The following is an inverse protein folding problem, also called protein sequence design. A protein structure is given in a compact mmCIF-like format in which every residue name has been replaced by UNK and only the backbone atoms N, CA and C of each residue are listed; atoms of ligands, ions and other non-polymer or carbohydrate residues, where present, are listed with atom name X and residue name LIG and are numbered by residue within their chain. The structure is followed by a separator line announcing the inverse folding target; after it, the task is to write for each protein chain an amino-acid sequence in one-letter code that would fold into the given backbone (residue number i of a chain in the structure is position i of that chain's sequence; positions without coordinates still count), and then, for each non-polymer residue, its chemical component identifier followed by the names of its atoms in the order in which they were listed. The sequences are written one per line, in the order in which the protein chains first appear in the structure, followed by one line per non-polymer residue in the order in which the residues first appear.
data_IF_117284835303
#
_entry.id   IF_117284835303
#
_cell.length_a   1.000
_cell.length_b   1.000
_cell.length_c   1.000
_cell.angle_alpha   90.00
_cell.angle_beta   90.00
_cell.angle_gamma   90.00
#
_symmetry.space_group_name_H-M   'P 1'
#
loop_
_entity.id
_entity.type
_entity.pdbx_description
1 polymer ?
#
# COMPACT_ATOMS: atom_id res chain seq x y z
N UNK A 1 6.24 -20.17 4.56
CA UNK A 1 7.10 -18.94 4.67
C UNK A 1 6.74 -17.43 4.11
N UNK A 2 7.40 -16.30 5.08
CA UNK A 2 7.09 -15.26 4.59
C UNK A 2 7.64 -15.02 3.49
N UNK A 3 6.70 -13.96 2.60
CA UNK A 3 6.50 -13.23 1.32
C UNK A 3 7.90 -11.77 1.45
N UNK A 4 8.54 -11.39 0.50
CA UNK A 4 9.27 -10.36 0.38
C UNK A 4 8.36 -9.01 0.01
N UNK A 5 9.02 -7.96 0.07
CA UNK A 5 8.07 -6.96 -0.23
C UNK A 5 8.03 -6.59 -1.92
N UNK A 6 8.79 -7.49 -2.61
CA UNK A 6 8.80 -7.50 -4.17
C UNK A 6 7.58 -8.68 -4.94
N UNK A 7 7.27 -9.65 -3.79
CA UNK A 7 6.16 -10.27 -3.91
C UNK A 7 4.81 -9.97 -3.40
N UNK A 8 5.33 -9.17 -2.17
CA UNK A 8 3.92 -8.32 -1.69
C UNK A 8 3.55 -7.10 -2.81
N UNK A 9 4.02 -6.92 -3.97
CA UNK A 9 3.60 -6.00 -4.53
C UNK A 9 3.12 -6.53 -5.81
N UNK A 10 3.57 -7.80 -5.94
CA UNK A 10 3.06 -8.75 -7.46
C UNK A 10 1.42 -9.33 -6.66
N UNK A 11 1.69 -9.98 -5.25
CA UNK A 11 0.30 -10.20 -4.98
C UNK A 11 -0.41 -9.24 -4.06
N UNK A 12 -0.33 -8.23 -4.40
CA UNK A 12 -1.22 -6.72 -3.37
C UNK A 12 -2.49 -7.26 -3.36
N UNK A 13 -3.21 -7.75 -4.26
CA UNK A 13 -4.79 -8.55 -5.09
C UNK A 13 -5.23 -9.69 -4.13
N UNK A 14 -3.70 -10.53 -3.71
CA UNK A 14 -4.33 -12.20 -3.03
C UNK A 14 -4.64 -11.65 -1.63
N UNK A 15 -5.25 -12.75 -0.83
CA UNK A 15 -5.50 -12.64 0.23
C UNK A 15 -4.43 -12.49 1.22
N UNK A 16 -4.72 -11.69 2.09
CA UNK A 16 -3.67 -11.39 3.05
C UNK A 16 -3.18 -12.20 4.65
N UNK A 17 -2.69 -13.37 4.22
CA UNK A 17 -2.78 -14.44 5.80
C UNK A 17 -1.49 -14.30 6.14
N UNK A 18 -1.67 -14.32 8.08
CA UNK A 18 -0.20 -14.45 8.65
C UNK A 18 0.93 -15.81 8.22
N UNK A 19 1.89 -15.71 8.44
CA UNK A 19 2.72 -16.74 8.08
C UNK A 19 3.51 -17.43 9.33
N UNK A 20 3.06 -16.22 10.29
CA UNK A 20 3.88 -16.57 12.00
C UNK A 20 3.01 -15.95 13.09
N UNK A 21 2.69 -16.47 13.86
CA UNK A 21 2.61 -15.35 15.06
C UNK A 21 3.12 -13.92 15.26
N UNK A 22 1.50 -13.61 15.50
CA UNK A 22 2.37 -12.14 15.24
C UNK A 22 1.60 -11.40 16.90
N UNK A 23 1.88 -10.74 17.12
CA UNK A 23 1.81 -9.39 18.47
C UNK A 23 0.88 -8.71 17.96
N UNK A 24 -0.42 -8.19 19.20
CA UNK A 24 -1.05 -6.89 18.75
C UNK A 24 -0.16 -5.85 18.80
N UNK A 25 -1.07 -4.78 18.24
CA UNK A 25 -0.12 -4.05 17.87
C UNK A 25 1.05 -3.82 16.87
N UNK A 26 1.09 -4.44 16.05
CA UNK A 26 2.50 -4.53 15.78
C UNK A 26 1.95 -4.00 14.09
N UNK A 27 2.66 -3.52 13.54
CA UNK A 27 2.59 -2.79 11.97
C UNK A 27 2.53 -3.79 11.04
N UNK A 28 1.48 -4.16 10.00
CA UNK A 28 1.84 -5.09 8.84
C UNK A 28 2.61 -4.95 8.06
N UNK A 29 4.24 -5.70 8.19
CA UNK A 29 5.17 -5.95 7.22
C UNK A 29 4.74 -7.20 5.90
N UNK A 30 5.35 -7.27 4.77
CA UNK A 30 5.57 -8.36 3.74
C UNK A 30 6.08 -9.57 4.56
N UNK A 31 7.09 -9.49 5.36
CA UNK A 31 7.82 -10.45 6.27
C UNK A 31 6.67 -11.37 7.44
N UNK A 32 5.53 -10.66 7.59
CA UNK A 32 4.32 -11.14 8.22
C UNK A 32 3.34 -12.07 7.43
N UNK A 33 3.17 -11.82 6.36
CA UNK A 33 2.45 -12.71 5.27
C UNK A 33 2.77 -13.88 4.72
N UNK A 34 2.02 -14.81 4.73
CA UNK A 34 2.22 -15.66 4.01
C UNK A 34 2.35 -16.38 2.25
N UNK A 35 2.99 -17.08 1.74
CA UNK A 35 2.95 -16.95 0.54
C UNK A 35 1.48 -17.58 -0.35
N UNK A 36 0.77 -16.37 -0.94
CA UNK A 36 -0.11 -16.88 -1.60
C UNK A 36 0.04 -18.10 -2.56
N UNK A 37 0.90 -18.60 -2.94
CA UNK A 37 1.24 -19.82 -4.04
C UNK A 37 0.59 -20.75 -3.05
N UNK A 38 0.71 -20.96 -1.90
CA UNK A 38 0.63 -22.23 -1.41
C UNK A 38 -0.93 -22.35 -0.80
N UNK A 39 -1.91 -21.39 -0.98
CA UNK A 39 -2.93 -21.36 -0.46
C UNK A 39 -4.18 -22.41 -0.48
N UNK A 40 -3.98 -22.51 -1.72
CA UNK A 40 -5.00 -23.37 -3.00
C UNK A 40 -5.03 -25.42 -1.82
N UNK A 41 -3.53 -25.72 -1.50
CA UNK A 41 -3.22 -26.55 -0.68
C UNK A 41 -3.62 -26.53 0.91
N UNK A 42 -3.45 -25.48 1.38
CA UNK A 42 -3.94 -25.45 3.06
C UNK A 42 -5.62 -24.83 2.93
N UNK A 43 -6.09 -24.59 1.65
CA UNK A 43 -7.44 -24.80 2.11
C UNK A 43 -8.31 -25.91 1.50
N UNK A 44 -7.58 -26.73 0.05
CA UNK A 44 -7.77 -28.47 0.08
C UNK A 44 -7.71 -29.28 1.46
N UNK A 45 -6.42 -29.18 2.05
CA UNK A 45 -6.20 -29.71 3.27
C UNK A 45 -6.94 -29.23 4.44
N UNK A 46 -7.91 -28.19 4.94
CA UNK A 46 -8.68 -27.79 5.70
C UNK A 46 -8.11 -26.94 6.91
N UNK A 47 -6.73 -26.59 6.19
CA UNK A 47 -5.76 -25.86 7.15
C UNK A 47 -6.37 -24.18 7.51
N UNK A 48 -6.73 -23.67 6.45
CA UNK A 48 -6.60 -22.79 5.98
C UNK A 48 -8.31 -22.13 5.64
N UNK A 49 -9.10 -20.84 5.82
CA UNK A 49 -10.30 -20.38 5.34
C UNK A 49 -9.49 -19.02 4.72
N UNK A 50 -10.52 -18.56 3.24
CA UNK A 50 -10.18 -17.20 2.82
C UNK A 50 -11.05 -15.98 3.26
N UNK A 51 -12.37 -16.86 3.68
CA UNK A 51 -13.07 -16.04 4.08
C UNK A 51 -13.62 -14.81 4.42
N UNK A 52 -13.63 -13.41 3.74
CA UNK A 52 -13.52 -12.38 4.32
C UNK A 52 -12.39 -11.64 4.86
N UNK A 53 -11.03 -12.33 3.88
CA UNK A 53 -9.84 -11.51 3.72
C UNK A 53 -10.19 -10.29 3.47
N UNK A 54 -9.04 -9.13 3.53
CA UNK A 54 -8.35 -8.26 3.19
C UNK A 54 -7.26 -8.32 2.19
N UNK A 55 -6.93 -8.03 0.94
CA UNK A 55 -5.70 -8.08 0.01
C UNK A 55 -4.21 -7.62 1.00
N UNK A 56 -3.21 -8.48 0.57
CA UNK A 56 -1.88 -8.07 0.85
C UNK A 56 -1.74 -6.48 0.77
N UNK A 57 -2.34 -5.55 -0.12
CA UNK A 57 -2.13 -4.79 -0.46
C UNK A 57 -2.60 -3.29 0.75
N UNK A 58 -3.99 -4.06 0.78
CA UNK A 58 -4.84 -3.50 2.33
C UNK A 58 -4.13 -2.90 3.29
N UNK A 59 -3.56 -4.25 3.80
CA UNK A 59 -2.97 -4.59 5.38
C UNK A 59 -1.73 -4.07 4.93
N UNK A 60 -1.06 -3.49 3.98
CA UNK A 60 0.76 -3.23 4.27
C UNK A 60 0.92 -1.93 4.89
N UNK A 61 1.25 -2.02 5.67
CA UNK A 61 1.11 -0.93 7.08
C UNK A 61 0.17 -0.53 7.70
N UNK A 62 -0.89 -1.63 7.63
CA UNK A 62 -2.14 -1.24 8.80
C UNK A 62 -1.58 -2.16 10.31
N UNK A 63 -2.13 -2.18 10.90
CA UNK A 63 -2.15 -2.51 12.31
C UNK A 63 -2.77 -3.56 12.83
N UNK A 64 -2.33 -4.80 13.47
CA UNK A 64 -2.83 -6.21 13.59
C UNK A 64 -3.67 -5.55 15.31
N UNK A 65 -4.80 -5.68 15.06
CA UNK A 65 -5.51 -5.26 16.27
C UNK A 65 -5.61 -6.55 17.34
N UNK A 66 -5.10 -7.46 16.90
CA UNK A 66 -5.43 -8.80 18.12
C UNK A 66 -4.10 -10.02 17.92
N UNK A 67 -3.37 -10.04 18.95
CA UNK A 67 -2.45 -11.37 19.36
C UNK A 67 -3.06 -12.57 18.34
N UNK A 68 -2.67 -13.06 17.24
CA UNK A 68 -3.06 -13.70 16.18
C UNK A 68 -2.00 -15.04 16.09
N UNK A 69 -2.45 -16.08 15.55
CA UNK A 69 -1.44 -17.15 15.19
C UNK A 69 -1.10 -17.45 13.81
N UNK A 70 -0.19 -18.38 13.36
CA UNK A 70 0.21 -18.73 11.82
C UNK A 70 -1.04 -19.01 11.17
N UNK A 71 -1.26 -18.62 10.32
CA UNK A 71 -2.42 -19.15 8.99
C UNK A 71 -3.44 -18.49 9.50
N UNK A 72 -3.26 -17.38 10.27
CA UNK A 72 -4.71 -16.66 10.74
C UNK A 72 -4.81 -15.70 9.50
N UNK A 73 -6.03 -15.47 8.90
CA UNK A 73 -6.66 -14.70 7.92
C UNK A 73 -6.52 -13.17 8.45
N UNK A 74 -6.20 -12.41 7.37
CA UNK A 74 -6.43 -11.03 8.08
C UNK A 74 -7.67 -10.31 7.23
N UNK A 75 -8.71 -9.84 8.39
CA UNK A 75 -10.33 -9.27 7.93
C UNK A 75 -10.36 -7.89 8.85
N UNK A 76 -11.56 -6.99 8.17
CA UNK A 76 -11.82 -6.01 8.86
C UNK A 76 -11.92 -5.86 10.46
N UNK A 77 -12.12 -7.23 11.53
CA UNK A 77 -12.10 -7.62 12.38
C UNK A 77 -10.97 -7.78 13.58
N UNK A 78 -9.69 -8.07 12.79
CA UNK A 78 -8.53 -8.84 13.21
C UNK A 78 -7.40 -7.31 13.10
N UNK A 79 -7.68 -6.47 12.11
CA UNK A 79 -6.78 -5.83 11.17
C UNK A 79 -7.38 -4.07 11.23
N UNK A 80 -6.87 -2.97 11.69
CA UNK A 80 -7.01 -1.59 11.91
C UNK A 80 -6.12 -0.95 11.30
N UNK A 81 -6.90 0.03 10.29
CA UNK A 81 -6.09 1.13 9.37
C UNK A 81 -5.91 1.00 8.04
N UNK A 82 -6.29 -0.42 7.55
CA UNK A 82 -5.74 -1.32 6.17
C UNK A 82 -6.47 -0.10 5.12
N UNK A 83 -5.80 -0.09 3.86
CA UNK A 83 -6.77 1.17 3.31
C UNK A 83 -8.04 0.15 2.55
N UNK A 84 -8.86 1.44 2.83
CA UNK A 84 -10.30 1.07 1.97
C UNK A 84 -10.25 0.95 0.63
N UNK A 85 -10.78 -0.13 -0.28
CA UNK A 85 -10.65 -0.67 -1.46
C UNK A 85 -11.80 0.63 -2.24
N UNK A 86 -11.34 1.55 -2.43
CA UNK A 86 -12.09 2.72 -3.68
C UNK A 86 -12.33 1.89 -4.79
N UNK A 87 -13.39 1.17 -5.37
CA UNK A 87 -13.66 0.55 -6.32
C UNK A 87 -12.92 1.65 -7.76
N UNK A 88 -11.90 1.93 -7.72
CA UNK A 88 -11.27 2.09 -9.17
C UNK A 88 -11.27 1.32 -10.32
N UNK A 89 -12.46 1.39 -11.17
CA UNK A 89 -12.10 0.84 -12.76
C UNK A 89 -10.81 0.95 -13.15
N UNK A 90 -10.16 -0.28 -13.42
CA UNK A 90 -9.13 -0.14 -13.95
C UNK A 90 -8.76 0.99 -15.22
N UNK A 91 -7.27 1.16 -15.37
CA UNK A 91 -7.06 1.62 -16.80
C UNK A 91 -5.40 0.77 -16.55
N UNK A 92 -5.30 0.38 -17.66
CA UNK A 92 -4.34 -0.37 -18.11
C UNK A 92 -2.66 -0.02 -17.74
N UNK A 93 -2.27 -0.48 -17.63
CA UNK A 93 -0.08 -0.83 -17.75
C UNK A 93 0.51 0.39 -18.34
N UNK A 94 1.25 0.48 -17.48
CA UNK A 94 2.83 0.70 -18.67
C UNK A 94 3.26 1.87 -17.72
N UNK A 95 4.92 1.85 -18.12
CA UNK A 95 6.12 1.51 -16.63
C UNK A 95 6.64 2.21 -16.08
N UNK A 96 7.32 2.04 -15.02
CA UNK A 96 8.19 2.65 -14.13
C UNK A 96 9.46 3.40 -14.88
N UNK A 97 9.88 4.93 -14.19
CA UNK A 97 10.90 5.36 -14.68
C UNK A 97 11.06 6.17 -13.28
N UNK A 98 12.08 5.70 -12.53
CA UNK A 98 13.07 6.37 -11.47
C UNK A 98 14.15 7.63 -11.71
N UNK A 99 13.98 8.51 -11.07
CA UNK A 99 14.73 9.54 -11.67
C UNK A 99 14.43 10.58 -10.73
N UNK A 100 15.78 10.27 -9.64
CA UNK A 100 16.36 11.22 -8.18
C UNK A 100 15.92 12.49 -8.34
N UNK A 101 14.86 13.29 -7.45
CA UNK A 101 14.99 14.72 -7.25
C UNK A 101 15.40 14.80 -5.89
N UNK A 102 15.83 16.58 -6.17
CA UNK A 102 16.59 16.99 -4.75
C UNK A 102 15.39 17.65 -4.84
N UNK A 103 14.19 18.09 -3.45
CA UNK A 103 13.47 18.34 -2.92
C UNK A 103 14.30 20.05 -2.31
N UNK A 104 13.48 20.82 -2.52
CA UNK A 104 13.96 22.32 -1.86
C UNK A 104 12.40 22.81 -1.51
N UNK A 105 12.16 22.41 -0.76
CA UNK A 105 10.93 22.81 -0.26
C UNK A 105 10.89 24.26 0.31
N UNK A 106 10.09 25.12 -0.02
CA UNK A 106 10.06 26.52 1.05
C UNK A 106 8.27 26.76 0.53
N UNK A 107 7.68 26.67 1.99
CA UNK A 107 6.66 27.55 2.33
C UNK A 107 5.85 27.28 1.06
N UNK A 108 4.76 26.11 1.01
CA UNK A 108 3.66 25.63 0.24
C UNK A 108 3.51 26.02 -1.09
N UNK A 109 4.82 26.23 -1.82
CA UNK A 109 4.48 26.17 -3.67
C UNK A 109 5.65 25.48 -3.80
N UNK A 110 5.03 24.49 -5.24
CA UNK A 110 6.18 23.70 -6.19
C UNK A 110 6.31 24.20 -7.45
N UNK A 111 7.13 24.72 -7.31
CA UNK A 111 7.89 25.11 -8.87
C UNK A 111 8.01 24.31 -9.75
N UNK A 112 8.06 23.67 -11.18
CA UNK A 112 8.64 23.04 -11.72
C UNK A 112 8.46 23.18 -13.32
N UNK A 113 9.59 23.34 -14.20
CA UNK A 113 9.53 23.89 -15.49
C UNK A 113 9.69 22.57 -16.94
N UNK A 114 8.37 22.65 -16.94
CA UNK A 114 7.43 21.56 -18.35
C UNK A 114 7.94 22.24 -19.28
N UNK A 115 8.40 21.64 -20.67
CA UNK A 115 8.03 21.85 -21.56
C UNK A 115 8.41 23.09 -22.27
N UNK A 116 9.41 24.07 -20.99
CA UNK A 116 9.21 25.52 -21.77
C UNK A 116 8.45 26.69 -20.88
N UNK A 117 7.59 25.83 -20.16
CA UNK A 117 6.01 26.62 -19.08
C UNK A 117 6.74 26.72 -18.01
N UNK A 118 6.91 27.37 -16.90
CA UNK A 118 6.77 27.86 -15.42
C UNK A 118 5.58 27.23 -14.85
N UNK A 119 5.01 26.01 -14.14
CA UNK A 119 4.24 25.83 -13.56
C UNK A 119 4.28 25.74 -12.03
N UNK A 120 3.52 26.53 -11.58
CA UNK A 120 3.32 26.81 -9.70
C UNK A 120 2.16 26.14 -9.69
N UNK A 121 2.02 24.78 -8.64
CA UNK A 121 1.29 24.01 -7.65
C UNK A 121 1.61 24.77 -6.06
N UNK A 122 -0.19 25.19 -6.17
CA UNK A 122 0.03 26.06 -4.19
C UNK A 122 -1.21 25.76 -3.78
N UNK A 123 -0.70 24.71 -2.69
CA UNK A 123 -1.45 24.17 -2.07
C UNK A 123 -2.60 24.33 -1.35
N UNK A 124 -2.51 26.15 -0.80
CA UNK A 124 -3.33 27.43 0.03
C UNK A 124 -2.72 27.94 -0.92
N UNK A 125 -4.14 28.79 -1.27
CA UNK A 125 -3.87 30.31 -2.25
C UNK A 125 -4.23 31.05 -1.73
N UNK A 126 -3.67 32.10 -0.75
CA UNK A 126 -4.03 32.98 -0.21
C UNK A 126 -3.36 34.44 -0.78
N UNK A 127 -3.43 35.52 -1.44
CA UNK A 127 -2.86 36.67 -1.57
C UNK A 127 -2.08 36.54 -2.48
N UNK A 128 -1.85 36.17 -3.76
CA UNK A 128 -0.95 35.59 -4.51
C UNK A 128 -1.01 36.86 -5.59
N UNK A 129 0.06 37.29 -5.97
CA UNK A 129 0.58 38.60 -6.77
C UNK A 129 1.32 37.98 -8.03
N UNK A 130 1.17 38.00 -9.30
CA UNK A 130 2.37 37.02 -10.36
C UNK A 130 2.45 38.64 -11.50
N UNK A 131 3.70 38.91 -11.43
CA UNK A 131 4.00 39.98 -12.36
C UNK A 131 4.94 39.36 -13.39
N UNK A 132 4.93 38.89 -14.80
CA UNK A 132 6.15 38.22 -15.51
C UNK A 132 6.67 39.20 -16.61
N UNK A 133 7.86 39.60 -16.56
CA UNK A 133 8.66 40.24 -17.24
C UNK A 133 8.10 39.69 -19.12
N UNK A 134 8.01 40.05 -20.37
CA UNK A 134 8.07 39.94 -21.25
C UNK A 134 9.41 39.94 -21.69
#
# INVERSE_FOLDING_TARGET
MSITAETAKEHANDPAVLCCRAEEGITIQASNLEDPAIFDELVDSGLLSLDGCLTIGQVLGATLTKTSDSLCPLTADNVGGFKEVVEEEEPASEPVEEAVAADINIGGAVTTIKNGKVVISIKEGKDIYLELPV
#
